data_IF_881738495065
#
_entry.id   IF_881738495065
#
_cell.length_a   1.000
_cell.length_b   1.000
_cell.length_c   1.000
_cell.angle_alpha   90.00
_cell.angle_beta   90.00
_cell.angle_gamma   90.00
#
_symmetry.space_group_name_H-M   'P 1'
#
loop_
_entity.id
_entity.type
_entity.pdbx_description
1 polymer ?
#
# COMPACT_ATOMS: atom_id res chain seq x y z
N UNK A 1 -8.46 3.49 13.43
CA UNK A 1 -7.10 3.61 12.39
C UNK A 1 -6.97 3.54 11.06
N UNK A 2 -8.21 3.97 10.27
CA UNK A 2 -8.17 3.55 8.64
C UNK A 2 -7.74 5.04 8.22
N UNK A 3 -7.15 5.88 9.08
CA UNK A 3 -6.16 6.90 7.94
C UNK A 3 -5.07 6.64 8.07
N UNK A 4 -4.38 5.99 8.85
CA UNK A 4 -2.70 5.22 8.24
C UNK A 4 -3.12 4.53 6.91
N UNK A 5 -3.95 4.05 6.74
CA UNK A 5 -3.91 2.93 5.50
C UNK A 5 -3.63 3.93 4.22
N UNK A 6 -4.73 4.44 4.28
CA UNK A 6 -5.31 5.64 2.77
C UNK A 6 -3.57 6.13 2.79
N UNK A 7 -2.99 6.99 3.85
CA UNK A 7 -1.94 7.80 3.71
C UNK A 7 -0.44 6.81 3.44
N UNK A 8 -0.41 5.97 4.00
CA UNK A 8 0.74 4.65 3.45
C UNK A 8 0.78 4.56 1.87
N UNK A 9 -0.75 4.31 1.44
CA UNK A 9 -0.94 4.16 -0.05
C UNK A 9 -0.77 5.21 -0.75
N UNK A 10 -1.11 6.37 -0.29
CA UNK A 10 -0.65 7.89 -0.97
C UNK A 10 0.56 8.02 -1.29
N UNK A 11 1.32 8.04 -0.35
CA UNK A 11 2.86 7.95 -0.31
C UNK A 11 3.63 7.43 -1.42
N UNK A 12 3.37 5.88 -1.39
CA UNK A 12 3.74 4.65 -2.53
C UNK A 12 3.35 5.20 -3.91
N UNK A 13 2.42 5.63 -4.09
CA UNK A 13 2.18 6.05 -5.38
C UNK A 13 2.33 7.18 -5.82
N UNK A 14 2.53 8.29 -4.82
CA UNK A 14 3.49 9.53 -5.43
C UNK A 14 4.78 8.74 -5.60
N UNK A 15 5.37 8.12 -5.19
CA UNK A 15 6.78 7.56 -5.75
C UNK A 15 6.71 6.98 -6.59
N UNK A 16 5.69 6.32 -6.51
CA UNK A 16 6.09 5.47 -8.28
C UNK A 16 5.55 6.69 -9.41
N UNK A 17 4.60 7.22 -9.49
CA UNK A 17 4.61 8.37 -10.22
C UNK A 17 5.32 9.02 -10.84
N UNK A 18 6.48 9.61 -9.47
CA UNK A 18 7.58 10.18 -9.32
C UNK A 18 9.13 9.42 -10.01
N UNK A 19 9.10 7.88 -10.09
CA UNK A 19 9.79 7.21 -10.89
C UNK A 19 9.76 6.98 -12.33
N UNK A 20 8.35 7.41 -12.36
CA UNK A 20 7.55 7.52 -14.10
C UNK A 20 7.52 8.79 -14.38
N UNK A 21 8.01 9.78 -13.79
CA UNK A 21 8.03 11.75 -14.45
C UNK A 21 6.32 11.32 -14.62
N UNK A 22 5.42 11.12 -13.83
CA UNK A 22 3.89 11.37 -14.53
C UNK A 22 2.82 11.87 -13.01
N UNK A 23 1.87 12.65 -13.90
CA UNK A 23 1.30 12.81 -12.77
C UNK A 23 0.86 11.75 -11.58
N UNK A 24 0.10 11.80 -10.23
CA UNK A 24 0.43 11.02 -9.46
C UNK A 24 -1.03 10.23 -10.10
N UNK A 25 -2.37 11.59 -10.17
CA UNK A 25 -3.32 10.66 -10.52
C UNK A 25 -3.47 9.92 -11.92
N UNK A 26 -2.53 10.53 -13.26
CA UNK A 26 -2.55 9.85 -14.41
C UNK A 26 -2.21 8.60 -14.19
N UNK A 27 -0.91 8.21 -13.53
CA UNK A 27 -0.55 7.16 -13.09
C UNK A 27 -1.56 5.79 -12.07
N UNK A 28 -2.58 7.10 -11.28
CA UNK A 28 -3.08 6.10 -10.80
C UNK A 28 -4.58 5.61 -11.64
N UNK A 29 -5.37 6.40 -12.24
CA UNK A 29 -6.06 6.21 -13.01
C UNK A 29 -5.59 5.02 -14.31
N UNK A 30 -4.64 5.08 -15.30
CA UNK A 30 -3.86 4.69 -16.57
C UNK A 30 -3.09 3.55 -16.21
N UNK A 31 -2.35 3.35 -15.08
CA UNK A 31 -1.32 2.37 -14.48
C UNK A 31 -2.29 1.64 -14.09
N UNK A 32 -2.74 1.88 -12.55
CA UNK A 32 -2.61 1.32 -11.25
C UNK A 32 -4.27 0.76 -11.25
N UNK A 33 -5.45 1.76 -11.53
CA UNK A 33 -6.36 0.67 -11.84
C UNK A 33 -6.75 -0.18 -12.41
N UNK A 34 -6.61 -0.36 -13.57
CA UNK A 34 -6.66 -1.54 -14.55
C UNK A 34 -5.99 -3.31 -13.50
N UNK A 35 -4.68 -2.86 -13.48
CA UNK A 35 -4.20 -3.82 -12.75
C UNK A 35 -5.26 -4.11 -11.15
N UNK A 36 -4.91 -3.04 -10.51
CA UNK A 36 -5.60 -3.28 -9.42
C UNK A 36 -7.03 -3.62 -9.24
N UNK A 37 -7.98 -3.60 -10.16
CA UNK A 37 -9.13 -4.20 -10.30
C UNK A 37 -8.76 -5.83 -10.66
N UNK A 38 -8.35 -6.32 -11.56
CA UNK A 38 -7.78 -7.54 -11.68
C UNK A 38 -7.44 -8.19 -10.87
N UNK A 39 -6.54 -7.71 -9.79
CA UNK A 39 -5.72 -8.66 -8.56
C UNK A 39 -7.35 -8.57 -7.68
N UNK A 40 -7.86 -7.62 -7.24
CA UNK A 40 -8.90 -7.19 -6.43
C UNK A 40 -10.06 -8.35 -6.73
N UNK A 41 -10.82 -8.41 -7.77
CA UNK A 41 -11.75 -9.05 -8.12
C UNK A 41 -11.00 -10.57 -8.24
N UNK A 42 -10.20 -11.07 -8.58
CA UNK A 42 -9.17 -12.17 -7.87
C UNK A 42 -8.85 -12.57 -6.34
N UNK A 43 -8.69 -11.92 -5.78
CA UNK A 43 -8.63 -11.76 -4.04
C UNK A 43 -10.54 -11.77 -3.94
N UNK A 44 -11.31 -11.18 -4.13
CA UNK A 44 -12.46 -11.52 -3.84
C UNK A 44 -12.87 -12.73 -3.90
N UNK A 45 -12.82 -13.47 -5.07
CA UNK A 45 -13.34 -14.44 -5.64
C UNK A 45 -12.21 -16.08 -4.72
N UNK A 46 -11.35 -15.72 -5.35
CA UNK A 46 -10.11 -16.28 -4.07
C UNK A 46 -10.39 -16.92 -2.82
N UNK A 47 -10.94 -15.39 -2.10
CA UNK A 47 -10.89 -15.59 -0.46
C UNK A 47 -12.48 -16.74 -0.42
N UNK A 48 -13.03 -16.12 -0.90
CA UNK A 48 -14.61 -16.68 -1.09
C UNK A 48 -14.12 -18.66 -0.96
N UNK A 49 -14.10 -18.64 -2.07
CA UNK A 49 -13.52 -20.62 -2.94
C UNK A 49 -12.57 -20.79 -1.85
N UNK A 50 -11.80 -20.57 -1.87
CA UNK A 50 -10.25 -20.90 -1.04
C UNK A 50 -10.93 -20.91 0.82
N UNK A 51 -11.48 -20.12 1.41
CA UNK A 51 -12.49 -20.07 2.58
C UNK A 51 -13.35 -21.04 3.21
N UNK A 52 -13.92 -21.03 1.91
CA UNK A 52 -15.32 -22.32 1.58
C UNK A 52 -14.41 -23.59 2.07
N UNK A 53 -13.69 -23.85 0.95
CA UNK A 53 -12.83 -25.18 1.27
C UNK A 53 -12.16 -25.30 2.45
N UNK A 54 -11.48 -24.74 3.29
CA UNK A 54 -11.06 -24.93 4.27
C UNK A 54 -11.71 -25.27 5.40
N UNK A 55 -13.36 -24.31 5.57
CA UNK A 55 -13.71 -24.23 6.30
C UNK A 55 -14.83 -26.18 6.08
N UNK A 56 -15.12 -26.24 4.90
CA UNK A 56 -15.29 -27.87 4.98
C UNK A 56 -14.48 -28.71 5.20
N UNK A 57 -12.84 -28.36 4.62
CA UNK A 57 -11.91 -29.15 5.64
C UNK A 57 -12.08 -29.87 6.86
N UNK A 58 -12.11 -28.28 7.64
CA UNK A 58 -12.22 -28.58 9.25
C UNK A 58 -13.39 -28.83 9.61
N UNK A 59 -14.20 -28.82 9.16
CA UNK A 59 -15.55 -29.49 9.38
C UNK A 59 -15.54 -30.83 9.54
N UNK A 60 -14.55 -31.00 8.47
CA UNK A 60 -14.52 -33.24 7.56
C UNK A 60 -13.53 -33.55 9.22
N UNK A 61 -12.53 -32.92 9.52
CA UNK A 61 -12.15 -33.19 11.02
C UNK A 61 -11.84 -32.77 12.02
N UNK A 62 -13.01 -32.51 12.25
CA UNK A 62 -13.92 -32.41 13.72
C UNK A 62 -13.15 -31.36 14.40
N UNK A 63 -12.35 -30.55 14.09
CA UNK A 63 -11.60 -29.79 14.40
C UNK A 63 -12.97 -28.22 14.65
N UNK A 64 -13.86 -28.06 15.66
CA UNK A 64 -14.82 -27.32 15.81
C UNK A 64 -14.43 -25.69 15.76
N UNK A 65 -15.23 -25.14 14.57
CA UNK A 65 -15.31 -23.89 14.58
C UNK A 65 -14.98 -23.02 15.96
N UNK A 66 -13.45 -22.40 15.78
CA UNK A 66 -12.94 -21.54 16.89
C UNK A 66 -14.13 -20.99 17.19
N UNK A 67 -14.56 -20.84 18.35
CA UNK A 67 -16.39 -20.25 18.72
C UNK A 67 -15.95 -19.06 18.74
N UNK A 68 -16.75 -18.51 17.67
CA UNK A 68 -16.76 -17.07 17.28
C UNK A 68 -16.59 -16.12 18.65
N UNK A 69 -15.14 -15.64 18.33
CA UNK A 69 -14.94 -14.67 19.89
C UNK A 69 -15.85 -13.37 19.70
N UNK A 70 -16.94 -14.08 20.83
CA UNK A 70 -17.84 -13.05 20.98
C UNK A 70 -17.22 -11.49 21.57
N UNK A 71 -16.77 -11.02 20.14
CA UNK A 71 -16.08 -9.54 20.26
C UNK A 71 -17.10 -9.13 21.47
N UNK A 72 -16.75 -9.08 22.76
CA UNK A 72 -17.50 -8.43 23.88
C UNK A 72 -18.18 -7.11 23.09
N UNK A 73 -19.53 -7.11 23.58
CA UNK A 73 -20.21 -6.10 23.04
C UNK A 73 -19.91 -4.81 23.47
N UNK A 74 -19.65 -4.63 24.37
CA UNK A 74 -19.06 -4.02 25.68
C UNK A 74 -17.57 -3.25 24.84
N UNK A 75 -16.41 -3.89 24.20
CA UNK A 75 -15.22 -3.55 23.73
C UNK A 75 -15.68 -3.07 22.62
N UNK A 76 -16.66 -3.27 21.96
CA UNK A 76 -17.24 -2.88 20.67
C UNK A 76 -18.02 -1.33 21.11
N UNK A 77 -18.64 -1.24 21.92
CA UNK A 77 -19.73 -0.21 22.93
C UNK A 77 -18.30 0.82 23.32
N UNK A 78 -17.15 0.85 24.02
CA UNK A 78 -16.33 1.11 24.73
C UNK A 78 -15.54 2.20 23.41
N UNK A 79 -15.23 1.26 22.30
CA UNK A 79 -14.38 2.13 20.77
C UNK A 79 -15.36 2.86 20.53
N UNK A 80 -16.97 2.44 20.28
CA UNK A 80 -17.64 3.60 19.73
C UNK A 80 -18.27 4.65 20.22
N UNK A 81 -17.77 4.77 21.97
CA UNK A 81 -17.92 5.89 22.81
C UNK A 81 -17.35 6.76 22.42
N UNK A 82 -15.79 6.45 21.92
CA UNK A 82 -14.98 7.70 21.21
C UNK A 82 -14.88 8.11 20.55
N UNK A 83 -16.36 7.68 19.66
CA UNK A 83 -16.44 8.13 17.87
C UNK A 83 -17.43 9.37 17.83
N UNK A 84 -16.67 10.18 17.01
CA UNK A 84 -16.65 11.78 16.99
C UNK A 84 -18.08 11.63 15.69
N UNK A 85 -18.90 12.74 15.59
CA UNK A 85 -19.86 12.54 14.93
C UNK A 85 -19.21 12.25 13.15
N UNK A 86 -20.95 11.55 12.63
CA UNK A 86 -20.36 10.61 11.82
C UNK A 86 -19.91 11.63 10.38
N UNK A 87 -20.03 12.82 10.15
CA UNK A 87 -19.49 14.11 9.27
C UNK A 87 -17.88 14.22 9.41
N UNK A 88 -17.05 13.50 10.75
CA UNK A 88 -15.53 13.50 10.76
C UNK A 88 -15.49 12.01 10.16
N UNK A 89 -16.04 11.67 10.00
CA UNK A 89 -15.50 9.90 9.05
C UNK A 89 -15.25 10.60 7.39
N UNK A 90 -15.97 11.61 6.70
CA UNK A 90 -15.39 12.40 5.64
C UNK A 90 -14.32 13.07 5.39
N UNK A 91 -13.75 13.64 6.38
CA UNK A 91 -12.68 14.18 6.75
C UNK A 91 -11.06 14.01 5.90
N UNK A 92 -10.94 12.75 6.64
CA UNK A 92 -9.66 12.07 5.82
C UNK A 92 -10.06 11.68 4.26
N UNK A 93 -10.98 11.77 3.53
CA UNK A 93 -11.52 11.56 2.29
C UNK A 93 -11.65 12.85 1.47
N UNK A 94 -11.11 14.20 2.23
CA UNK A 94 -11.16 15.08 1.62
C UNK A 94 -9.92 15.42 0.81
N UNK A 95 -8.71 15.20 1.19
CA UNK A 95 -7.50 15.44 -0.16
C UNK A 95 -8.16 14.39 -0.86
N UNK A 96 -8.50 13.37 -0.84
CA UNK A 96 -8.46 12.65 -2.35
C UNK A 96 -9.56 13.37 -3.28
N UNK A 97 -10.60 13.44 -2.62
CA UNK A 97 -11.84 14.20 -3.12
C UNK A 97 -11.69 15.86 -3.84
N UNK A 98 -10.70 16.35 -3.23
CA UNK A 98 -10.14 18.04 -3.92
C UNK A 98 -8.73 17.73 -4.83
N UNK A 99 -8.20 16.51 -5.02
CA UNK A 99 -7.12 16.12 -5.84
C UNK A 99 -7.90 15.60 -7.34
N UNK A 100 -9.04 14.66 -7.54
CA UNK A 100 -9.97 14.06 -8.26
C UNK A 100 -10.46 15.29 -8.66
N UNK A 101 -11.28 16.48 -8.09
CA UNK A 101 -11.74 17.38 -8.46
C UNK A 101 -10.99 18.28 -9.54
N UNK A 102 -9.40 18.34 -8.80
CA UNK A 102 -8.98 19.71 -9.26
C UNK A 102 -7.93 18.85 -9.97
N UNK A 103 -8.37 17.16 -10.72
CA UNK A 103 -7.34 16.83 -11.61
C UNK A 103 -7.30 17.54 -12.97
N UNK A 104 -6.79 17.55 -13.99
CA UNK A 104 -6.61 17.97 -15.37
C UNK A 104 -7.87 17.13 -16.29
N UNK A 105 -8.13 15.87 -15.57
CA UNK A 105 -9.13 15.45 -16.42
C UNK A 105 -10.72 15.63 -15.98
N UNK A 106 -10.73 16.48 -14.99
CA UNK A 106 -11.86 17.25 -14.67
C UNK A 106 -11.83 18.83 -14.58
N UNK A 107 -10.86 19.19 -14.28
CA UNK A 107 -10.70 20.85 -14.27
C UNK A 107 -9.54 21.18 -14.88
N UNK A 108 -9.44 21.46 -15.78
CA UNK A 108 -7.96 21.84 -16.15
C UNK A 108 -7.58 23.60 -15.65
N UNK A 109 -8.43 24.16 -15.42
CA UNK A 109 -7.96 25.76 -15.39
C UNK A 109 -6.71 25.74 -14.14
N UNK A 110 -6.73 25.00 -13.14
CA UNK A 110 -6.29 24.94 -11.71
C UNK A 110 -5.15 23.52 -11.11
N UNK A 111 -4.12 23.52 -11.65
CA UNK A 111 -3.35 22.47 -11.23
C UNK A 111 -2.98 22.08 -9.68
N UNK A 112 -3.93 21.63 -8.49
CA UNK A 112 -4.04 21.51 -7.68
C UNK A 112 -2.36 20.71 -7.17
N UNK A 113 -1.73 20.59 -6.43
CA UNK A 113 -0.85 19.91 -5.83
C UNK A 113 -1.22 19.09 -4.73
N UNK A 114 -0.66 17.84 -4.94
CA UNK A 114 -1.15 17.09 -3.58
C UNK A 114 -0.61 17.94 -2.39
N UNK A 115 0.52 18.38 -2.13
CA UNK A 115 0.85 19.67 -0.69
C UNK A 115 -0.25 20.11 -0.77
N UNK A 116 -0.86 20.71 -1.57
CA UNK A 116 -1.69 22.21 -1.70
C UNK A 116 -3.21 21.08 -0.82
N UNK A 117 -3.57 20.46 -1.86
CA UNK A 117 -4.88 19.46 -1.30
C UNK A 117 -4.65 19.52 -0.30
N UNK A 118 -3.61 19.02 0.58
CA UNK A 118 -3.31 18.72 1.73
C UNK A 118 -3.56 19.06 2.85
N UNK A 119 -3.20 20.65 2.68
CA UNK A 119 -2.61 21.35 3.43
C UNK A 119 -4.26 22.32 3.27
N UNK A 120 -4.94 22.62 2.45
CA UNK A 120 -6.57 23.39 2.18
C UNK A 120 -7.06 21.82 3.03
N UNK A 121 -7.36 20.84 2.73
CA UNK A 121 -8.18 19.61 3.73
C UNK A 121 -7.78 19.89 5.19
N UNK A 122 -6.18 19.96 5.72
CA UNK A 122 -5.91 20.01 7.17
C UNK A 122 -6.80 22.05 7.45
N UNK A 123 -6.99 22.94 6.91
CA UNK A 123 -7.75 24.06 7.20
C UNK A 123 -9.37 24.17 7.27
N UNK A 124 -9.76 22.84 5.75
CA UNK A 124 -11.17 23.21 6.39
C UNK A 124 -11.34 21.80 7.84
N UNK A 125 -10.13 21.60 7.70
CA UNK A 125 -11.20 20.08 9.18
C UNK A 125 -10.59 21.31 10.65
N UNK A 126 -9.68 22.04 10.39
CA UNK A 126 -9.66 23.04 11.64
C UNK A 126 -10.66 23.94 11.64
N UNK A 127 -11.05 24.34 10.54
CA UNK A 127 -12.79 25.58 10.77
C UNK A 127 -14.10 24.77 11.16
N UNK A 128 -13.77 23.05 10.40
CA UNK A 128 -15.38 22.47 10.94
C UNK A 128 -15.46 22.00 12.36
N UNK A 129 -13.63 21.37 12.60
CA UNK A 129 -13.70 21.33 14.32
C UNK A 129 -14.07 22.19 15.33
N UNK A 130 -13.49 23.84 14.59
CA UNK A 130 -13.39 25.33 15.42
C UNK A 130 -15.82 25.55 15.77
N UNK A 131 -16.10 25.11 14.38
CA UNK A 131 -17.84 25.45 14.32
C UNK A 131 -18.37 24.70 14.69
N UNK A 132 -17.93 23.38 14.65
CA UNK A 132 -18.98 22.53 16.10
C UNK A 132 -18.61 22.01 17.53
N UNK A 133 -17.06 23.06 17.73
CA UNK A 133 -16.92 22.50 19.21
C UNK A 133 -16.82 24.42 19.76
N UNK A 134 -16.68 25.48 19.14
CA UNK A 134 -16.81 27.08 19.59
C UNK A 134 -15.65 26.65 20.26
N UNK A 135 -14.82 26.16 20.84
CA UNK A 135 -13.60 26.24 21.87
C UNK A 135 -12.27 26.52 21.40
N UNK A 136 -11.74 27.21 20.43
CA UNK A 136 -10.35 27.51 19.96
C UNK A 136 -9.37 26.96 20.50
N UNK A 137 -9.43 26.70 21.81
CA UNK A 137 -8.19 26.75 22.51
C UNK A 137 -8.16 24.59 22.39
N UNK A 138 -9.17 24.36 23.01
CA UNK A 138 -9.33 22.62 22.41
C UNK A 138 -9.29 22.08 21.03
N UNK A 139 -9.50 23.32 20.31
CA UNK A 139 -8.89 22.73 18.63
C UNK A 139 -7.70 23.04 18.33
N UNK A 140 -6.84 24.10 19.18
CA UNK A 140 -5.36 23.91 18.89
C UNK A 140 -4.63 23.03 19.11
N UNK A 141 -5.16 22.47 20.33
CA UNK A 141 -4.70 21.43 21.06
C UNK A 141 -5.01 19.71 20.11
N UNK A 142 -6.05 19.96 19.74
CA UNK A 142 -6.25 18.61 18.65
C UNK A 142 -5.58 18.98 17.06
N UNK A 143 -5.23 20.00 16.68
CA UNK A 143 -4.51 19.82 15.74
C UNK A 143 -2.74 20.24 16.07
N UNK A 144 -2.05 20.08 17.23
CA UNK A 144 -1.33 20.09 17.57
C UNK A 144 -0.93 18.20 17.20
N UNK A 145 -1.84 17.57 17.53
CA UNK A 145 -1.75 16.10 17.34
C UNK A 145 -1.24 15.93 15.92
N UNK A 146 -1.73 16.83 14.52
CA UNK A 146 -1.25 16.38 13.61
C UNK A 146 0.35 16.54 13.18
N UNK A 147 0.97 17.56 14.26
CA UNK A 147 2.23 17.94 13.79
C UNK A 147 3.07 17.01 14.79
N UNK A 148 2.89 16.08 15.50
CA UNK A 148 3.02 14.95 16.35
C UNK A 148 2.83 13.78 15.04
N UNK A 149 1.79 13.96 14.32
CA UNK A 149 1.48 12.78 13.25
C UNK A 149 3.00 12.65 12.50
N UNK A 150 2.65 14.28 12.19
CA UNK A 150 3.84 14.32 10.90
C UNK A 150 5.19 14.11 11.73
N UNK A 151 5.78 14.17 12.69
CA UNK A 151 7.07 14.51 13.16
C UNK A 151 7.40 12.40 13.34
N UNK A 152 5.82 11.68 13.75
CA UNK A 152 6.26 10.22 13.14
C UNK A 152 6.50 9.39 12.52
N UNK A 153 5.84 10.32 11.01
CA UNK A 153 6.09 9.58 9.64
C UNK A 153 6.94 10.23 9.08
N UNK A 154 7.55 11.75 9.38
CA UNK A 154 9.34 12.10 9.19
C UNK A 154 9.97 10.71 9.95
N UNK A 155 10.23 10.91 10.77
CA UNK A 155 10.90 9.64 11.58
C UNK A 155 11.10 8.16 10.88
N UNK A 156 9.97 8.26 10.56
CA UNK A 156 9.48 6.68 10.07
C UNK A 156 9.95 5.89 8.08
N UNK A 157 9.33 7.31 7.79
CA UNK A 157 9.04 7.30 6.25
C UNK A 157 10.07 8.01 5.94
N UNK A 158 10.54 9.05 5.70
CA UNK A 158 11.82 10.41 5.03
C UNK A 158 12.74 9.93 5.50
N UNK A 159 13.32 9.14 6.90
CA UNK A 159 14.68 8.10 7.32
C UNK A 159 15.01 7.30 6.62
N UNK A 160 13.91 6.41 6.12
CA UNK A 160 13.69 4.98 5.48
C UNK A 160 13.96 5.85 4.07
N UNK A 161 13.54 6.50 3.27
CA UNK A 161 13.63 6.99 2.16
C UNK A 161 15.14 7.62 2.25
N UNK A 162 15.63 8.44 2.81
CA UNK A 162 17.29 9.14 2.72
C UNK A 162 17.75 7.37 2.95
N UNK A 163 17.83 6.79 3.94
CA UNK A 163 18.46 5.41 3.93
C UNK A 163 18.83 5.02 2.55
N UNK A 164 17.07 4.50 1.73
CA UNK A 164 17.04 4.04 0.42
C UNK A 164 17.79 4.30 -0.81
N UNK A 165 17.71 5.70 -0.85
CA UNK A 165 18.43 6.21 -1.72
C UNK A 165 20.20 6.27 -1.53
N UNK A 166 20.50 6.60 -0.74
CA UNK A 166 21.59 5.98 -0.14
C UNK A 166 22.11 4.63 -0.45
N UNK A 167 21.24 3.72 -0.23
CA UNK A 167 21.60 2.38 -0.56
C UNK A 167 21.79 2.51 -1.75
N UNK A 168 21.04 3.07 -2.73
CA UNK A 168 20.57 2.57 -4.19
C UNK A 168 22.05 3.37 -5.07
N UNK A 169 22.42 4.51 -4.41
CA UNK A 169 23.57 5.20 -4.45
C UNK A 169 24.33 3.93 -4.56
N UNK A 170 24.98 3.80 -3.21
CA UNK A 170 25.69 2.62 -2.92
C UNK A 170 25.40 1.05 -3.57
N UNK A 171 24.82 0.86 -4.10
CA UNK A 171 25.14 -0.31 -5.09
C UNK A 171 24.96 0.12 -6.82
N UNK A 172 24.75 1.43 -7.02
CA UNK A 172 25.25 2.19 -8.29
C UNK A 172 26.54 2.63 -8.33
N UNK A 173 27.13 2.96 -7.41
CA UNK A 173 28.91 2.87 -7.58
C UNK A 173 29.06 1.81 -7.27
N UNK A 174 29.23 0.50 -6.87
CA UNK A 174 29.72 -0.61 -6.67
C UNK A 174 29.67 -1.33 -8.45
N UNK A 175 28.52 -1.01 -9.20
CA UNK A 175 28.51 -1.44 -10.00
C UNK A 175 27.67 -3.03 -10.09
N UNK A 176 27.00 -3.38 -8.80
CA UNK A 176 26.13 -4.18 -8.41
C UNK A 176 24.69 -4.12 -9.57
N UNK A 177 24.02 -3.21 -9.38
CA UNK A 177 23.11 -3.17 -11.04
C UNK A 177 23.50 -3.39 -12.25
N UNK A 178 24.69 -2.29 -12.68
CA UNK A 178 25.18 -2.77 -13.67
C UNK A 178 25.76 -4.37 -14.59
N UNK A 179 26.02 -5.17 -13.36
CA UNK A 179 26.25 -6.58 -13.70
C UNK A 179 24.96 -7.61 -13.59
N UNK A 180 23.53 -7.14 -12.97
CA UNK A 180 22.63 -7.46 -13.06
C UNK A 180 21.95 -7.55 -14.37
N UNK A 181 22.18 -5.98 -14.26
CA UNK A 181 21.80 -5.28 -16.30
C UNK A 181 22.38 -6.18 -17.09
N UNK A 182 23.95 -6.53 -17.08
CA UNK A 182 24.58 -7.20 -17.89
C UNK A 182 24.01 -8.67 -18.19
N UNK A 183 24.02 -9.40 -17.01
CA UNK A 183 22.98 -10.89 -16.88
C UNK A 183 21.91 -11.20 -17.42
N UNK A 184 20.91 -9.87 -17.65
CA UNK A 184 19.89 -10.13 -17.73
C UNK A 184 19.70 -9.62 -19.80
N UNK A 185 20.31 -8.31 -19.95
CA UNK A 185 20.55 -7.79 -21.22
C UNK A 185 21.30 -9.38 -22.13
N UNK A 186 22.01 -10.36 -21.60
CA UNK A 186 22.55 -11.03 -22.00
C UNK A 186 21.56 -12.58 -22.24
N UNK A 187 20.39 -12.32 -22.03
CA UNK A 187 19.18 -13.31 -22.17
C UNK A 187 18.25 -12.95 -23.15
N UNK A 188 18.64 -12.36 -24.44
CA UNK A 188 17.89 -11.59 -25.70
C UNK A 188 16.30 -11.66 -25.20
N UNK A 189 15.57 -12.64 -25.78
CA UNK A 189 13.83 -12.10 -25.91
C UNK A 189 13.09 -12.55 -23.85
N UNK A 190 13.92 -13.48 -23.14
CA UNK A 190 13.86 -13.47 -21.71
C UNK A 190 14.02 -12.44 -20.77
N UNK A 191 14.94 -11.33 -20.95
CA UNK A 191 15.36 -10.44 -20.16
C UNK A 191 14.33 -9.55 -19.21
N UNK A 192 13.22 -9.31 -19.74
CA UNK A 192 12.41 -8.78 -19.43
C UNK A 192 11.46 -9.41 -18.55
N UNK A 193 11.32 -10.23 -18.31
CA UNK A 193 10.52 -11.68 -17.74
C UNK A 193 11.71 -12.13 -16.74
N UNK A 194 12.28 -12.26 -17.16
CA UNK A 194 13.43 -12.35 -15.80
C UNK A 194 13.51 -11.15 -15.03
N UNK A 195 13.81 -9.94 -15.68
CA UNK A 195 14.24 -9.17 -14.52
C UNK A 195 12.85 -8.42 -13.31
N UNK A 196 11.72 -8.76 -14.33
CA UNK A 196 10.47 -8.61 -13.56
C UNK A 196 10.24 -9.42 -12.20
N UNK A 197 10.44 -10.70 -12.70
CA UNK A 197 10.59 -12.04 -11.78
C UNK A 197 11.85 -11.89 -10.66
N UNK A 198 12.74 -11.24 -10.88
CA UNK A 198 13.75 -10.80 -10.42
C UNK A 198 13.41 -9.46 -9.23
N UNK A 199 12.94 -8.61 -9.44
CA UNK A 199 12.27 -7.64 -8.71
C UNK A 199 11.28 -8.05 -8.01
N UNK A 200 10.85 -8.22 -8.43
CA UNK A 200 8.91 -8.87 -7.58
C UNK A 200 9.69 -10.11 -6.31
N UNK A 201 10.32 -10.96 -6.99
CA UNK A 201 11.03 -11.88 -5.60
C UNK A 201 11.82 -11.08 -4.92
N UNK A 202 12.33 -10.19 -4.88
CA UNK A 202 13.44 -8.73 -4.13
C UNK A 202 12.06 -8.96 -3.01
N UNK A 203 11.31 -7.90 -3.83
CA UNK A 203 10.08 -6.84 -3.29
C UNK A 203 9.04 -7.98 -1.89
N UNK A 204 9.09 -9.28 -2.78
CA UNK A 204 7.91 -10.13 -1.90
C UNK A 204 8.78 -10.25 -0.60
N UNK A 205 10.01 -10.90 -0.94
CA UNK A 205 10.92 -11.36 -0.19
C UNK A 205 10.84 -10.38 1.27
N UNK A 206 11.53 -9.27 0.81
CA UNK A 206 11.52 -8.06 1.60
C UNK A 206 10.69 -7.67 2.19
N UNK A 207 9.47 -7.37 1.97
CA UNK A 207 8.23 -7.24 2.54
C UNK A 207 7.76 -8.48 3.26
N UNK A 208 8.34 -9.64 3.11
CA UNK A 208 7.34 -10.63 3.90
C UNK A 208 9.06 -10.81 5.40
N UNK A 209 9.85 -10.07 5.48
CA UNK A 209 11.19 -10.20 5.94
C UNK A 209 10.86 -8.87 7.25
N UNK A 210 10.60 -7.99 6.85
CA UNK A 210 10.44 -6.55 7.48
C UNK A 210 8.67 -6.55 7.46
N UNK A 211 8.07 -6.89 7.66
CA UNK A 211 6.47 -6.77 7.48
C UNK A 211 6.07 -5.36 7.20
N UNK A 212 6.61 -5.16 6.29
CA UNK A 212 6.11 -3.68 5.52
C UNK A 212 6.26 -3.51 4.13
N UNK A 213 5.31 -3.16 3.91
CA UNK A 213 5.57 -3.17 1.97
C UNK A 213 6.05 -2.18 1.83
N UNK A 214 5.92 -0.89 2.62
CA UNK A 214 6.40 0.39 2.38
C UNK A 214 7.82 0.14 2.38
N UNK A 215 8.18 0.01 3.68
CA UNK A 215 9.68 -0.53 3.78
C UNK A 215 10.63 -1.03 2.79
N UNK A 216 9.97 -1.90 2.37
CA UNK A 216 10.27 -2.97 1.23
C UNK A 216 10.34 -2.10 0.17
N UNK A 217 9.00 -1.27 -0.54
CA UNK A 217 9.16 -0.75 -1.66
C UNK A 217 10.12 1.03 -1.93
N UNK A 218 9.76 1.52 -0.67
CA UNK A 218 10.76 2.28 -0.27
C UNK A 218 12.37 2.10 -0.67
N UNK A 219 12.63 1.09 -0.13
CA UNK A 219 14.54 0.63 -0.27
C UNK A 219 14.67 0.07 -1.36
N UNK A 220 13.60 -0.44 -2.61
CA UNK A 220 14.23 -0.71 -3.84
C UNK A 220 13.76 -0.17 -4.74
N UNK A 221 12.65 0.71 -4.73
CA UNK A 221 12.02 1.57 -5.53
C UNK A 221 12.40 2.32 -6.84
N UNK A 222 14.05 2.73 -5.91
CA UNK A 222 15.27 3.05 -6.58
C UNK A 222 15.76 2.89 -8.00
N UNK A 223 16.06 1.51 -7.68
CA UNK A 223 16.39 0.68 -8.42
C UNK A 223 16.11 0.12 -10.23
N UNK A 224 14.29 0.65 -9.38
CA UNK A 224 13.39 0.09 -11.25
C UNK A 224 13.59 1.14 -12.18
N UNK A 225 14.08 2.09 -12.32
CA UNK A 225 13.90 2.61 -13.38
C UNK A 225 15.73 2.30 -14.12
N UNK A 226 16.19 2.00 -13.37
CA UNK A 226 17.60 1.74 -14.21
C UNK A 226 17.07 -0.05 -14.67
N UNK A 227 16.78 -0.80 -13.90
CA UNK A 227 16.14 -2.31 -14.04
C UNK A 227 15.71 -2.08 -15.12
N UNK A 228 14.80 -0.77 -15.71
CA UNK A 228 13.79 -0.87 -16.87
C UNK A 228 14.46 -0.34 -17.90
N UNK A 229 15.43 0.68 -17.65
CA UNK A 229 16.21 1.06 -18.92
C UNK A 229 17.05 -0.06 -19.22
N UNK A 230 17.48 -0.43 -18.86
CA UNK A 230 18.49 -2.16 -18.74
C UNK A 230 17.81 -2.92 -20.02
N UNK A 231 16.23 -3.19 -19.88
CA UNK A 231 15.52 -4.07 -20.48
C UNK A 231 15.20 -3.18 -21.96
N UNK A 232 15.20 -1.69 -21.72
CA UNK A 232 14.81 -1.54 -22.56
C UNK A 232 13.20 -1.38 -22.80
N UNK A 233 12.40 -1.30 -21.76
CA UNK A 233 10.84 -0.96 -21.22
C UNK A 233 10.90 0.00 -20.66
N UNK A 234 9.55 0.80 -21.00
CA UNK A 234 8.61 1.39 -19.74
C UNK A 234 8.65 0.99 -18.12
N UNK A 235 9.01 2.10 -17.77
CA UNK A 235 9.35 2.30 -16.32
C UNK A 235 8.06 1.51 -15.61
N UNK A 236 6.52 2.03 -16.25
CA UNK A 236 5.66 1.12 -15.81
C UNK A 236 5.01 0.02 -15.63
N UNK A 237 5.90 -0.69 -16.52
CA UNK A 237 5.87 -2.32 -16.66
C UNK A 237 7.06 -3.01 -15.60
N UNK A 238 7.52 -2.45 -14.77
CA UNK A 238 8.02 -3.12 -13.55
C UNK A 238 7.57 -2.34 -12.28
N UNK A 239 7.23 -0.68 -12.55
CA UNK A 239 6.87 -0.12 -10.94
C UNK A 239 5.60 -0.59 -10.78
N UNK A 240 4.76 -1.08 -11.55
CA UNK A 240 3.18 -1.20 -11.17
C UNK A 240 3.17 -2.51 -10.35
N UNK A 241 3.34 -3.58 -11.04
CA UNK A 241 3.29 -5.05 -10.50
C UNK A 241 4.41 -4.93 -9.51
N UNK A 242 5.43 -4.24 -9.22
CA UNK A 242 6.53 -4.36 -8.12
C UNK A 242 5.99 -4.06 -6.88
N UNK A 243 5.12 -2.18 -6.99
CA UNK A 243 4.42 -1.64 -5.84
C UNK A 243 3.01 -2.39 -5.40
N UNK A 244 2.68 -3.07 -6.45
CA UNK A 244 1.38 -3.86 -6.07
C UNK A 244 1.46 -5.11 -4.86
N UNK A 245 2.77 -5.83 -5.37
CA UNK A 245 3.19 -7.15 -5.27
C UNK A 245 3.80 -6.57 -3.58
N UNK A 246 4.12 -5.61 -3.06
CA UNK A 246 4.52 -5.18 -2.12
C UNK A 246 3.20 -4.80 -0.85
N UNK A 247 2.03 -4.58 -1.58
CA UNK A 247 0.72 -4.58 -0.79
C UNK A 247 0.17 -6.06 -0.39
N UNK A 248 0.32 -7.01 -1.73
CA UNK A 248 0.35 -8.25 -1.87
C UNK A 248 0.86 -8.86 -0.68
N UNK A 249 1.97 -9.44 -0.63
CA UNK A 249 3.16 -9.74 0.46
C UNK A 249 3.04 -9.34 1.79
N UNK A 250 2.59 -8.07 1.68
CA UNK A 250 2.24 -7.91 3.64
C UNK A 250 1.42 -8.31 3.93
N UNK A 251 0.09 -9.07 3.29
CA UNK A 251 -1.09 -10.11 3.85
C UNK A 251 -0.42 -11.21 4.22
N UNK A 252 0.46 -11.81 3.58
CA UNK A 252 1.42 -13.07 4.06
C UNK A 252 2.50 -13.30 5.14
N UNK A 253 2.88 -11.81 5.48
CA UNK A 253 3.74 -12.06 6.70
C UNK A 253 3.21 -11.98 8.07
N UNK A 254 3.65 -12.76 8.99
CA UNK A 254 3.16 -13.25 9.94
C UNK A 254 3.53 -11.61 11.38
N UNK A 255 4.63 -10.82 10.99
CA UNK A 255 4.47 -9.94 12.08
C UNK A 255 4.06 -8.40 11.38
N UNK A 256 3.43 -8.59 10.24
CA UNK A 256 2.92 -7.89 9.81
C UNK A 256 1.67 -6.94 10.84
N UNK A 257 1.68 -5.82 11.12
CA UNK A 257 0.72 -5.32 12.01
C UNK A 257 -0.59 -5.64 11.99
N UNK A 258 -1.18 -5.35 11.15
CA UNK A 258 -2.38 -5.77 10.36
C UNK A 258 -2.89 -7.39 10.97
N UNK A 259 -1.97 -8.17 10.36
CA UNK A 259 -2.11 -9.36 10.94
C UNK A 259 -2.32 -9.56 12.25
N UNK A 260 -1.27 -9.33 13.11
CA UNK A 260 -1.02 -9.47 14.43
C UNK A 260 -2.27 -9.17 15.17
N UNK A 261 -3.01 -7.56 14.92
CA UNK A 261 -4.29 -6.79 14.91
C UNK A 261 -5.67 -7.68 15.07
N UNK A 262 -5.74 -8.30 13.50
CA UNK A 262 -6.54 -9.08 13.09
C UNK A 262 -6.51 -10.27 14.29
N UNK A 263 -5.49 -11.33 14.25
CA UNK A 263 -5.38 -12.35 15.10
C UNK A 263 -5.46 -12.59 16.58
N UNK A 264 -5.28 -10.80 16.79
CA UNK A 264 -5.49 -10.47 17.91
C UNK A 264 -7.16 -10.87 18.81
N UNK A 265 -7.88 -9.90 17.88
CA UNK A 265 -9.11 -9.49 17.76
C UNK A 265 -9.95 -11.39 17.54
N UNK A 266 -9.48 -11.91 16.81
CA UNK A 266 -10.23 -12.93 15.83
C UNK A 266 -9.85 -14.28 17.35
N UNK A 267 -8.85 -14.17 17.82
CA UNK A 267 -7.91 -15.19 19.12
C UNK A 267 -7.75 -16.09 18.39
N UNK A 268 -7.08 -16.32 17.33
CA UNK A 268 -5.79 -16.96 16.58
C UNK A 268 -4.76 -16.48 16.36
N UNK A 269 -4.21 -17.32 16.19
CA UNK A 269 -2.65 -17.20 15.80
C UNK A 269 -1.86 -16.39 14.24
N UNK A 270 -1.41 -15.65 14.32
CA UNK A 270 -1.02 -14.98 12.91
C UNK A 270 -0.75 -16.17 11.67
N UNK A 271 -0.05 -16.97 12.00
CA UNK A 271 0.14 -18.01 11.24
C UNK A 271 -1.50 -18.66 10.68
N UNK A 272 -2.33 -19.40 11.40
CA UNK A 272 -3.61 -20.12 11.11
C UNK A 272 -4.24 -18.98 9.82
N UNK A 273 -4.33 -17.43 10.08
CA UNK A 273 -4.72 -16.33 9.65
C UNK A 273 -3.81 -16.57 8.13
N UNK A 274 -2.49 -16.58 7.66
CA UNK A 274 -2.02 -16.82 6.72
C UNK A 274 -1.93 -17.96 5.80
N UNK A 275 -1.84 -19.16 6.37
CA UNK A 275 -2.02 -20.53 6.22
C UNK A 275 -3.55 -20.49 5.46
N UNK A 276 -4.41 -19.55 5.61
CA UNK A 276 -5.62 -19.31 4.96
C UNK A 276 -5.23 -18.52 3.70
N UNK A 277 -4.67 -17.21 3.85
CA UNK A 277 -4.37 -16.18 2.70
C UNK A 277 -3.52 -16.24 1.87
N UNK A 278 -2.52 -17.08 1.99
CA UNK A 278 -0.98 -17.73 1.13
C UNK A 278 -1.79 -18.03 -0.02
N UNK A 279 -2.97 -19.21 -0.05
CA UNK A 279 -2.85 -19.74 -1.53
C UNK A 279 -3.80 -18.58 -2.43
N UNK A 280 -4.50 -17.58 -1.93
CA UNK A 280 -5.19 -16.26 -2.03
C UNK A 280 -4.18 -15.32 -2.85
N UNK A 281 -2.98 -15.06 -2.14
CA UNK A 281 -2.32 -14.36 -2.33
C UNK A 281 -1.22 -14.45 -3.66
N UNK A 282 -0.53 -15.78 -3.33
CA UNK A 282 -0.09 -16.29 -4.69
C UNK A 282 -0.89 -16.41 -5.72
N UNK A 283 -1.98 -16.53 -5.92
CA UNK A 283 -3.18 -16.49 -7.50
C UNK A 283 -2.79 -15.02 -7.31
N UNK A 284 -2.64 -14.15 -6.25
CA UNK A 284 -2.91 -12.85 -6.99
C UNK A 284 -1.66 -11.99 -7.01
N UNK A 285 -0.50 -12.44 -6.75
CA UNK A 285 0.55 -12.36 -7.38
C UNK A 285 1.04 -12.77 -8.90
N UNK A 286 0.53 -13.90 -9.12
CA UNK A 286 0.38 -14.37 -10.46
C UNK A 286 -0.69 -13.67 -11.58
N UNK A 287 -2.09 -12.72 -10.94
CA UNK A 287 -2.88 -12.42 -11.95
C UNK A 287 -2.40 -10.79 -12.25
N UNK A 288 -1.55 -10.32 -10.93
CA UNK A 288 -1.00 -9.02 -10.86
C UNK A 288 0.20 -9.10 -12.01
N UNK A 289 1.09 -9.81 -12.28
CA UNK A 289 2.27 -10.12 -13.31
C UNK A 289 1.41 -10.61 -14.66
N UNK A 290 0.46 -10.92 -14.73
CA UNK A 290 -0.50 -11.00 -16.24
C UNK A 290 -1.18 -9.95 -16.62
N UNK A 291 -1.75 -9.75 -15.49
CA UNK A 291 -2.44 -8.52 -15.66
C UNK A 291 -1.39 -6.78 -16.10
N UNK A 292 -0.49 -7.05 -15.31
CA UNK A 292 0.86 -6.01 -15.48
C UNK A 292 1.04 -6.09 -16.87
N UNK A 293 0.92 -7.47 -17.87
CA UNK A 293 1.99 -8.00 -19.15
C UNK A 293 0.76 -7.25 -20.06
N UNK A 294 -0.53 -7.16 -19.78
CA UNK A 294 -1.75 -6.97 -20.72
C UNK A 294 -2.32 -5.29 -20.59
N UNK A 295 -1.82 -4.91 -19.72
CA UNK A 295 -2.53 -3.17 -19.75
C UNK A 295 -1.52 -2.14 -19.61
N UNK A 296 0.09 -2.32 -19.52
CA UNK A 296 1.39 -1.68 -19.32
C UNK A 296 1.95 -2.17 -20.63
#
# INVERSE_FOLDING_TARGET
MPSLVGSEMCIRDRRAADLMSTDVVTYFVQSQIPVAVCVIATVAIGHFFVQRWFDQRDAARGVADGAPVKADQKDLEKAFEGAGPVHYALLPMLPLVLLIVFSPMVYDGIKLSLQTGILVSILIAFFVDLITHFDFKECCKRTSAVFEGMGKVFTSTVALICCAELFALGMNKMGGITTMIQAAAAMESAGVWVMLFIMLGIMVVATIVTGSGNAAFFAFSPLLPEAAASVGINTAVLVVPVQLSAGIARTMCPIAGVIIAVAGIAGLTPFEIIRRTIPVMLLALIVNVAASAVFL
#
